data_IF_017992007291
#
_entry.id   IF_017992007291
#
_cell.length_a   1.000
_cell.length_b   1.000
_cell.length_c   1.000
_cell.angle_alpha   90.00
_cell.angle_beta   90.00
_cell.angle_gamma   90.00
#
_symmetry.space_group_name_H-M   'P 1'
#
loop_
_entity.id
_entity.type
_entity.pdbx_description
1 polymer ?
#
# COMPACT_ATOMS: atom_id res chain seq x y z
N UNK A 1 -8.66 11.96 22.11
CA UNK A 1 -8.76 11.20 21.24
C UNK A 1 -7.55 10.59 21.69
N UNK A 2 -7.75 9.21 21.49
CA UNK A 2 -6.58 7.93 21.69
C UNK A 2 -5.58 8.31 20.43
N UNK A 3 -4.17 7.24 20.67
CA UNK A 3 -3.49 7.56 19.46
C UNK A 3 -4.02 6.81 18.16
N UNK A 4 -4.78 5.71 18.24
CA UNK A 4 -5.45 4.99 17.27
C UNK A 4 -6.11 6.10 16.39
N UNK A 5 -7.09 6.70 17.11
CA UNK A 5 -7.86 8.07 16.26
C UNK A 5 -7.09 8.79 15.80
N UNK A 6 -5.93 9.44 15.97
CA UNK A 6 -4.77 10.61 15.96
C UNK A 6 -4.44 10.17 14.92
N UNK A 7 -4.03 8.95 14.78
CA UNK A 7 -3.18 8.69 13.07
C UNK A 7 -4.06 8.07 11.93
N UNK A 8 -5.02 8.24 12.00
CA UNK A 8 -6.40 7.86 10.77
C UNK A 8 -6.11 9.61 10.63
N UNK A 9 -5.92 10.32 10.96
CA UNK A 9 -6.54 11.74 10.56
C UNK A 9 -6.35 11.76 9.09
N UNK A 10 -7.40 12.39 8.37
CA UNK A 10 -7.18 12.74 7.08
C UNK A 10 -6.27 13.28 5.97
N UNK A 11 -5.24 14.06 6.49
CA UNK A 11 -4.39 14.64 6.11
C UNK A 11 -3.03 14.54 6.52
N UNK A 12 -3.05 13.57 7.29
CA UNK A 12 -1.53 13.29 8.32
C UNK A 12 -1.00 14.21 9.22
N UNK A 13 0.03 13.58 9.39
CA UNK A 13 0.30 14.41 11.23
C UNK A 13 1.84 14.05 11.74
N UNK A 14 2.23 14.70 12.46
CA UNK A 14 3.31 15.08 13.21
C UNK A 14 3.58 14.16 14.76
N UNK A 15 4.56 13.41 14.43
CA UNK A 15 4.70 12.59 16.07
C UNK A 15 5.75 12.90 16.34
N UNK A 16 5.75 12.80 17.94
CA UNK A 16 7.00 12.66 18.54
C UNK A 16 7.04 11.51 19.16
N UNK A 17 8.85 10.55 19.59
CA UNK A 17 8.49 9.40 19.99
C UNK A 17 7.63 8.89 21.34
N UNK A 18 7.17 9.66 22.34
CA UNK A 18 6.86 9.73 23.33
C UNK A 18 5.00 9.33 23.14
N UNK A 19 5.16 10.13 21.81
CA UNK A 19 3.19 9.47 20.99
C UNK A 19 3.14 7.98 21.03
N UNK A 20 4.16 7.56 20.77
CA UNK A 20 3.87 5.83 20.09
C UNK A 20 3.45 5.12 21.35
N UNK A 21 2.52 4.41 20.73
CA UNK A 21 1.35 3.36 21.80
C UNK A 21 2.04 1.95 20.95
N UNK A 22 3.22 1.58 21.77
CA UNK A 22 3.70 0.24 21.50
C UNK A 22 3.31 -1.05 21.80
N UNK A 23 1.92 -1.63 22.46
CA UNK A 23 0.72 -2.33 21.83
C UNK A 23 -0.13 -2.60 21.10
N UNK A 24 -0.27 -1.11 19.77
CA UNK A 24 -0.87 -1.69 18.91
C UNK A 24 0.48 -2.67 17.74
N UNK A 25 1.67 -2.14 18.01
CA UNK A 25 2.34 -2.56 17.18
C UNK A 25 2.92 -4.62 17.45
N UNK A 26 2.57 -4.72 18.92
CA UNK A 26 2.58 -6.06 18.99
C UNK A 26 1.47 -6.93 18.59
N UNK A 27 0.35 -6.42 18.80
CA UNK A 27 -0.96 -6.86 18.20
C UNK A 27 -0.62 -7.37 16.78
N UNK A 28 -0.17 -6.33 16.13
CA UNK A 28 0.36 -6.40 14.53
C UNK A 28 1.44 -7.63 14.31
N UNK A 29 2.39 -7.23 14.81
CA UNK A 29 3.61 -8.27 14.85
C UNK A 29 3.19 -9.94 14.84
N UNK A 30 2.09 -10.16 15.90
CA UNK A 30 1.42 -11.17 15.97
C UNK A 30 0.97 -11.19 14.60
N UNK A 31 -0.17 -10.96 14.39
CA UNK A 31 -0.89 -11.27 13.24
C UNK A 31 0.04 -11.67 11.94
N UNK A 32 0.63 -10.84 11.45
CA UNK A 32 1.96 -10.81 10.97
C UNK A 32 2.55 -12.27 11.21
N UNK A 33 3.47 -12.51 11.94
CA UNK A 33 3.67 -13.19 11.99
C UNK A 33 3.02 -14.89 12.03
N UNK A 34 1.76 -14.69 12.41
CA UNK A 34 0.80 -15.94 12.04
C UNK A 34 0.39 -16.07 10.76
N UNK A 35 0.30 -15.07 10.17
CA UNK A 35 -0.27 -15.01 8.10
C UNK A 35 0.92 -15.16 7.43
N UNK A 36 1.66 -14.93 7.73
CA UNK A 36 3.28 -14.95 6.96
C UNK A 36 3.76 -16.70 7.19
N UNK A 37 3.56 -17.53 8.21
CA UNK A 37 3.50 -18.38 8.48
C UNK A 37 2.21 -19.61 8.72
N UNK A 38 1.54 -19.03 7.68
CA UNK A 38 0.28 -20.11 7.54
C UNK A 38 0.48 -21.05 6.51
N UNK A 39 0.26 -22.08 6.24
CA UNK A 39 0.18 -23.43 5.00
C UNK A 39 -0.83 -21.95 3.80
N UNK A 40 0.04 -22.64 2.46
CA UNK A 40 -0.32 -21.97 1.48
C UNK A 40 -1.98 -22.41 1.37
N UNK A 41 -2.44 -23.57 2.09
CA UNK A 41 -4.06 -24.37 1.27
C UNK A 41 -4.63 -23.65 2.73
N UNK A 42 -4.54 -23.45 3.63
CA UNK A 42 -5.15 -22.66 4.78
C UNK A 42 -5.95 -21.42 4.64
N UNK A 43 -6.73 -21.25 3.41
CA UNK A 43 -7.44 -19.88 2.82
C UNK A 43 -8.08 -19.17 3.54
N UNK A 44 -8.79 -19.66 4.63
CA UNK A 44 -10.04 -19.26 5.45
C UNK A 44 -9.11 -18.33 6.31
N UNK A 45 -8.53 -19.08 6.79
CA UNK A 45 -7.26 -19.08 8.20
C UNK A 45 -6.21 -17.37 7.69
N UNK A 46 -5.93 -17.80 6.56
CA UNK A 46 -5.50 -16.50 5.90
C UNK A 46 -6.39 -14.68 6.04
N UNK A 47 -7.52 -15.51 5.46
CA UNK A 47 -8.81 -14.30 5.33
C UNK A 47 -9.04 -13.66 6.33
N UNK A 48 -8.93 -14.80 7.75
CA UNK A 48 -9.70 -14.24 8.80
C UNK A 48 -8.75 -13.73 9.66
N UNK A 49 -7.78 -13.44 9.20
CA UNK A 49 -6.01 -12.78 10.05
C UNK A 49 -6.53 -11.97 9.49
N UNK A 50 -6.50 -11.39 7.68
CA UNK A 50 -6.68 -10.16 7.18
C UNK A 50 -7.56 -9.08 7.33
N UNK A 51 -8.68 -10.12 8.19
CA UNK A 51 -10.20 -8.86 8.56
C UNK A 51 -9.47 -8.73 9.97
N UNK A 52 -8.97 -9.52 10.62
CA UNK A 52 -9.03 -8.79 11.57
C UNK A 52 -7.34 -8.10 12.04
N UNK A 53 -6.26 -7.86 10.80
CA UNK A 53 -5.46 -7.24 10.83
C UNK A 53 -6.16 -5.19 9.94
N UNK A 54 -6.23 -5.89 8.80
CA UNK A 54 -6.91 -4.84 8.14
C UNK A 54 -8.23 -3.66 8.87
N UNK A 55 -8.04 -2.43 9.03
CA UNK A 55 -9.18 -1.32 8.97
C UNK A 55 -10.18 -1.52 8.17
N UNK A 56 -10.47 -2.18 7.08
CA UNK A 56 -11.26 -2.37 6.16
C UNK A 56 -10.44 -3.45 5.23
N UNK A 57 -11.46 -4.79 4.91
CA UNK A 57 -10.52 -5.56 4.11
C UNK A 57 -11.69 -6.76 3.31
N UNK A 58 -11.22 -6.12 1.97
CA UNK A 58 -12.56 -6.89 1.10
C UNK A 58 -12.01 -8.36 1.24
N UNK A 59 -13.51 -9.27 1.29
CA UNK A 59 -13.37 -11.04 1.11
C UNK A 59 -12.54 -11.10 -0.62
N UNK A 60 -12.37 -9.99 -1.47
CA UNK A 60 -11.55 -10.00 -2.21
C UNK A 60 -10.03 -9.65 -2.36
N UNK A 61 -9.59 -9.39 -1.11
CA UNK A 61 -7.95 -9.44 -0.54
C UNK A 61 -7.28 -10.35 -0.74
N UNK A 62 -6.20 -10.48 -1.64
CA UNK A 62 -5.51 -11.78 -1.90
C UNK A 62 -3.48 -11.31 -1.74
N UNK A 63 -3.08 -11.75 -0.05
CA UNK A 63 -2.00 -11.07 -0.10
C UNK A 63 -1.06 -12.39 -0.36
N UNK A 64 0.20 -12.25 -1.06
CA UNK A 64 1.15 -13.20 -0.91
C UNK A 64 2.19 -13.60 0.42
N UNK A 65 3.19 -14.19 0.40
CA UNK A 65 3.44 -14.36 2.06
C UNK A 65 5.16 -13.14 1.74
N UNK A 66 5.16 -12.64 2.90
CA UNK A 66 6.37 -11.99 3.70
C UNK A 66 5.70 -10.60 3.74
N UNK A 67 4.15 -10.56 3.67
CA UNK A 67 3.71 -9.21 3.67
C UNK A 67 4.00 -8.62 5.03
N UNK A 68 4.32 -7.19 5.44
CA UNK A 68 4.74 -6.49 6.61
C UNK A 68 4.17 -5.29 6.40
N UNK A 69 3.42 -4.97 7.25
CA UNK A 69 2.91 -3.24 7.69
C UNK A 69 3.27 -2.62 9.41
N UNK A 70 3.26 -1.54 9.81
CA UNK A 70 3.03 -1.17 10.98
C UNK A 70 2.26 -1.52 11.96
N UNK A 71 1.29 -0.65 11.61
CA UNK A 71 -0.57 -1.25 12.48
C UNK A 71 -1.24 -2.01 11.82
N UNK A 72 -1.31 -2.28 10.18
CA UNK A 72 -2.60 -2.55 9.35
C UNK A 72 -4.00 -1.77 9.47
N UNK A 73 -4.46 -1.15 10.87
CA UNK A 73 -5.85 -0.99 10.81
C UNK A 73 -5.83 0.39 10.21
N UNK A 74 -4.84 0.34 9.23
CA UNK A 74 -5.33 1.90 9.02
C UNK A 74 -4.98 1.61 6.94
N UNK A 75 -4.52 0.23 6.75
CA UNK A 75 -4.85 -0.54 5.67
C UNK A 75 -6.40 -0.56 5.03
N UNK A 76 -6.48 -0.12 4.20
CA UNK A 76 -7.96 -0.46 3.45
C UNK A 76 -7.82 -1.04 1.65
N UNK A 77 -8.75 -1.91 2.18
CA UNK A 77 -8.94 -2.37 0.70
C UNK A 77 -10.50 -2.24 0.52
N UNK A 78 -10.94 -2.19 -0.88
CA UNK A 78 -12.29 -2.62 -1.62
C UNK A 78 -12.05 -3.22 -3.07
N UNK A 79 -13.40 -4.07 -3.37
CA UNK A 79 -13.27 -5.18 -4.22
C UNK A 79 -12.04 -5.67 -4.15
N UNK A 80 -11.67 -6.97 -5.45
CA UNK A 80 -10.31 -6.95 -5.97
C UNK A 80 -9.45 -6.58 -5.51
N UNK A 81 -8.19 -7.23 -4.70
CA UNK A 81 -7.46 -6.89 -4.14
C UNK A 81 -6.09 -7.54 -4.67
N UNK A 82 -4.89 -7.67 -5.45
CA UNK A 82 -3.72 -8.34 -5.31
C UNK A 82 -2.46 -7.47 -4.79
N UNK A 83 -1.85 -8.41 -3.67
CA UNK A 83 -0.68 -7.80 -3.19
C UNK A 83 0.49 -8.77 -3.11
N UNK A 84 1.44 -8.67 -4.01
CA UNK A 84 2.47 -9.83 -4.28
C UNK A 84 3.57 -9.58 -3.50
N UNK A 85 4.08 -10.79 -3.45
CA UNK A 85 5.26 -10.82 -2.12
C UNK A 85 6.27 -10.15 -1.76
N UNK A 86 6.76 -10.16 -0.91
CA UNK A 86 7.38 -9.20 -0.09
C UNK A 86 7.09 -7.96 0.15
N UNK A 87 5.59 -7.13 -0.23
CA UNK A 87 4.99 -5.90 0.01
C UNK A 87 5.25 -5.58 1.38
N UNK A 88 5.47 -4.26 1.64
CA UNK A 88 5.47 -3.49 3.02
C UNK A 88 4.65 -2.60 3.03
N UNK A 89 4.16 -2.23 3.91
CA UNK A 89 3.20 -0.69 3.93
C UNK A 89 3.63 -0.13 5.56
N UNK A 90 4.29 0.61 5.39
CA UNK A 90 4.08 1.61 6.28
C UNK A 90 3.25 2.39 6.86
N UNK A 91 1.75 2.10 6.86
CA UNK A 91 0.54 2.56 7.66
C UNK A 91 0.27 3.35 8.77
N UNK A 92 1.60 4.47 9.23
CA UNK A 92 1.30 5.26 9.99
C UNK A 92 0.41 6.23 9.50
N UNK A 93 -0.38 6.56 8.51
CA UNK A 93 -1.36 6.97 7.77
C UNK A 93 -2.38 6.04 7.30
N UNK A 94 -3.65 6.59 7.15
CA UNK A 94 -4.60 5.54 6.07
C UNK A 94 -4.06 5.22 4.73
N UNK A 95 -3.78 3.79 4.66
CA UNK A 95 -3.77 3.42 2.73
C UNK A 95 -4.94 3.00 2.29
N UNK A 96 -5.57 3.97 1.41
CA UNK A 96 -6.45 3.63 0.66
C UNK A 96 -6.60 2.90 -0.50
N UNK A 97 -6.65 1.20 -0.46
CA UNK A 97 -6.38 0.52 -1.79
C UNK A 97 -8.26 0.12 -2.76
N UNK A 98 -8.43 0.89 -3.79
CA UNK A 98 -9.37 0.87 -4.29
C UNK A 98 -9.68 -0.58 -4.85
N UNK A 99 -10.55 -0.88 -5.35
CA UNK A 99 -11.22 -2.49 -6.56
C UNK A 99 -10.16 -2.64 -7.86
N UNK A 100 -10.01 -3.95 -7.97
CA UNK A 100 -9.22 -3.71 -8.68
C UNK A 100 -7.91 -3.49 -8.87
N UNK A 101 -7.13 -3.46 -7.52
CA UNK A 101 -5.99 -2.98 -7.69
C UNK A 101 -4.81 -4.13 -7.65
N UNK A 102 -4.11 -3.86 -8.73
CA UNK A 102 -2.73 -4.92 -8.62
C UNK A 102 -1.36 -4.64 -8.05
N UNK A 103 -0.56 -5.04 -7.10
CA UNK A 103 0.81 -4.47 -6.63
C UNK A 103 1.95 -5.25 -6.71
N UNK A 104 2.69 -5.31 -7.58
CA UNK A 104 3.54 -6.09 -7.82
C UNK A 104 4.77 -6.51 -6.67
N UNK A 105 5.67 -7.64 -6.86
CA UNK A 105 6.64 -7.75 -5.60
C UNK A 105 7.47 -6.88 -5.14
N UNK A 106 7.74 -6.80 -3.80
CA UNK A 106 9.19 -5.97 -3.17
C UNK A 106 8.02 -4.51 -3.11
N UNK A 107 7.26 -4.20 -3.58
CA UNK A 107 6.60 -2.83 -3.34
C UNK A 107 6.59 -2.30 -2.20
N UNK A 108 6.98 -1.27 -1.76
CA UNK A 108 7.03 -0.46 -0.39
C UNK A 108 5.84 0.87 -0.87
N UNK A 109 4.62 1.04 -0.01
CA UNK A 109 3.73 2.00 0.64
C UNK A 109 4.08 2.70 1.62
N UNK A 110 5.03 3.76 1.52
CA UNK A 110 5.49 4.55 2.85
C UNK A 110 4.52 5.84 3.12
N UNK A 111 3.54 5.87 4.47
CA UNK A 111 3.29 6.99 4.40
C UNK A 111 3.89 7.30 5.64
N UNK A 112 5.28 6.70 6.53
CA UNK A 112 6.19 7.43 7.12
C UNK A 112 7.03 8.04 6.53
N UNK A 113 7.24 9.17 7.67
CA UNK A 113 8.65 10.06 6.99
C UNK A 113 9.20 10.47 8.83
N UNK A 114 10.07 11.42 8.46
CA UNK A 114 10.75 11.95 9.74
C UNK A 114 10.63 13.48 9.02
N UNK A 115 11.40 14.89 10.32
CA UNK A 115 11.63 15.89 10.19
C UNK A 115 12.95 15.68 9.04
N UNK A 116 12.83 17.07 8.23
CA UNK A 116 13.80 17.13 6.95
C UNK A 116 15.16 17.50 7.89
N UNK A 117 14.77 18.98 8.90
CA UNK A 117 15.87 19.73 9.56
C UNK A 117 16.41 18.53 10.71
N UNK A 118 17.66 18.59 10.43
CA UNK A 118 18.27 17.36 11.47
C UNK A 118 18.31 17.68 12.67
N UNK A 119 17.81 18.59 13.67
CA UNK A 119 17.56 18.68 15.24
C UNK A 119 16.49 18.18 15.53
N UNK A 120 15.46 18.69 14.90
CA UNK A 120 13.83 18.29 14.79
C UNK A 120 14.33 16.67 14.64
N UNK A 121 14.65 16.05 13.39
CA UNK A 121 14.75 14.13 13.43
C UNK A 121 15.59 13.92 14.52
N UNK A 122 16.60 14.70 14.99
CA UNK A 122 17.25 13.98 16.13
C UNK A 122 16.22 13.78 17.20
N UNK A 123 16.16 14.80 17.73
CA UNK A 123 14.88 14.46 18.63
C UNK A 123 13.35 13.93 18.05
N UNK A 124 13.84 12.36 17.35
CA UNK A 124 12.39 11.42 16.59
C UNK A 124 11.31 12.04 16.42
N UNK A 125 11.18 13.33 16.15
CA UNK A 125 10.24 14.11 14.71
C UNK A 125 10.13 13.26 13.46
N UNK A 126 8.67 12.65 13.81
CA UNK A 126 8.32 11.90 12.95
C UNK A 126 6.74 12.56 12.23
N UNK A 127 6.97 12.20 10.38
CA UNK A 127 5.92 12.61 9.88
C UNK A 127 5.20 11.87 9.26
N UNK A 128 3.77 11.94 9.17
CA UNK A 128 3.31 11.10 8.01
C UNK A 128 2.02 11.28 7.44
N UNK A 129 1.76 11.14 6.25
CA UNK A 129 0.75 11.24 5.33
C UNK A 129 -0.41 9.82 4.56
N UNK A 130 -1.29 10.18 4.21
CA UNK A 130 -2.02 9.15 3.53
C UNK A 130 -1.34 8.73 2.15
N UNK A 131 -2.13 7.34 1.88
CA UNK A 131 -1.93 7.07 0.72
C UNK A 131 -2.92 6.37 -0.12
N UNK A 132 -3.18 6.95 -1.21
CA UNK A 132 -4.38 6.59 -1.89
C UNK A 132 -4.00 5.72 -3.51
N UNK A 133 -4.56 4.53 -3.94
CA UNK A 133 -4.75 4.09 -5.14
C UNK A 133 -5.81 3.94 -5.18
N UNK A 134 -6.25 4.42 -6.22
CA UNK A 134 -7.31 4.66 -6.89
C UNK A 134 -7.55 3.13 -7.94
N UNK A 135 -9.04 2.97 -7.82
CA UNK A 135 -9.93 1.94 -8.62
C UNK A 135 -8.86 1.30 -9.85
N UNK A 136 -8.49 0.06 -10.28
CA UNK A 136 -7.98 -0.42 -11.50
C UNK A 136 -6.17 -0.12 -11.68
N UNK A 137 -5.45 0.21 -10.86
CA UNK A 137 -4.27 0.82 -10.61
C UNK A 137 -3.51 -0.59 -10.32
N UNK A 138 -2.36 -0.58 -11.41
CA UNK A 138 -1.27 -1.45 -11.21
C UNK A 138 -0.34 -0.84 -11.07
N UNK A 139 0.60 -1.40 -9.64
CA UNK A 139 2.00 -0.96 -9.48
C UNK A 139 2.97 -2.15 -10.35
N UNK A 140 3.99 -1.61 -10.82
CA UNK A 140 5.17 -3.16 -10.84
C UNK A 140 5.59 -3.56 -10.03
N UNK A 141 6.45 -3.83 -10.15
CA UNK A 141 7.70 -5.33 -9.13
C UNK A 141 8.74 -4.08 -8.92
N UNK A 142 8.92 -3.68 -7.28
CA UNK A 142 9.76 -3.34 -6.24
C UNK A 142 9.66 -1.86 -6.66
N UNK A 143 8.85 -1.08 -6.61
CA UNK A 143 8.31 0.28 -6.62
C UNK A 143 8.08 0.55 -5.30
N UNK A 144 8.50 2.47 -5.04
CA UNK A 144 8.22 3.15 -3.88
C UNK A 144 7.27 4.39 -4.01
N UNK A 145 5.98 4.03 -3.36
CA UNK A 145 5.04 5.00 -2.92
C UNK A 145 5.23 5.84 -1.87
N UNK A 146 5.16 7.34 -1.77
CA UNK A 146 5.81 8.03 -0.75
C UNK A 146 4.41 8.53 -0.31
N UNK A 147 4.17 8.57 1.33
CA UNK A 147 3.19 9.66 2.02
C UNK A 147 2.57 10.63 1.60
N UNK A 148 1.30 10.81 1.42
CA UNK A 148 0.52 12.10 0.36
C UNK A 148 0.64 11.70 -1.09
N UNK A 149 0.70 10.68 -1.14
CA UNK A 149 0.68 10.52 -3.07
C UNK A 149 -1.02 10.43 -3.27
N UNK A 150 -1.51 10.48 -4.15
CA UNK A 150 -2.76 9.58 -4.78
C UNK A 150 -2.10 9.15 -6.46
N UNK A 151 -2.62 7.63 -6.52
CA UNK A 151 -2.37 7.40 -8.05
C UNK A 151 -3.81 7.10 -8.49
N UNK A 152 -4.00 8.30 -9.59
CA UNK A 152 -5.73 7.60 -10.47
C UNK A 152 -5.72 6.77 -10.69
N UNK A 153 -6.82 6.54 -10.43
CA UNK A 153 -7.80 5.64 -11.45
C UNK A 153 -7.40 4.81 -12.97
N UNK A 154 -7.08 3.63 -12.80
CA UNK A 154 -6.73 2.67 -13.67
C UNK A 154 -5.34 3.23 -14.26
N UNK A 155 -4.42 3.68 -13.92
CA UNK A 155 -2.99 4.03 -14.22
C UNK A 155 -1.97 3.13 -13.66
N UNK A 156 -1.22 3.37 -14.51
CA UNK A 156 -0.03 1.74 -14.39
C UNK A 156 1.45 2.82 -13.58
N UNK A 157 1.85 1.94 -12.63
CA UNK A 157 3.51 2.64 -12.15
C UNK A 157 4.23 1.13 -12.55
N UNK A 158 5.28 1.43 -13.73
CA UNK A 158 6.18 1.00 -14.16
C UNK A 158 7.50 0.23 -12.87
N UNK A 159 7.37 -0.58 -13.13
CA UNK A 159 8.67 -1.26 -12.14
C UNK A 159 9.96 -0.93 -11.52
N UNK A 160 10.70 -0.85 -10.51
CA UNK A 160 11.51 -0.04 -10.47
C UNK A 160 11.05 1.57 -9.76
N UNK A 161 9.91 2.18 -9.54
CA UNK A 161 10.01 3.44 -9.47
C UNK A 161 9.60 4.01 -8.41
N UNK A 162 9.96 5.50 -8.55
CA UNK A 162 9.67 6.00 -6.86
C UNK A 162 8.89 7.21 -7.07
N UNK A 163 7.17 6.62 -6.55
CA UNK A 163 6.20 8.37 -6.73
C UNK A 163 6.00 8.91 -5.43
N UNK A 164 6.77 9.93 -5.79
CA UNK A 164 6.64 10.89 -5.15
C UNK A 164 6.00 12.02 -5.03
N UNK A 165 4.85 12.03 -6.23
CA UNK A 165 3.80 13.06 -6.34
C UNK A 165 2.86 12.30 -7.14
N UNK A 166 1.42 13.06 -7.06
CA UNK A 166 0.24 12.36 -7.61
C UNK A 166 0.32 11.78 -8.93
N UNK A 167 -0.05 10.74 -9.43
CA UNK A 167 -0.04 10.42 -11.44
C UNK A 167 -1.69 10.71 -11.59
N UNK A 168 -2.03 11.43 -12.18
CA UNK A 168 -3.28 11.97 -12.72
C UNK A 168 -4.04 10.10 -13.55
N UNK A 169 -5.43 9.66 -13.42
CA UNK A 169 -5.81 8.62 -14.42
C UNK A 169 -5.53 8.47 -15.38
N UNK A 170 -5.77 6.99 -15.66
CA UNK A 170 -5.45 6.54 -17.24
C UNK A 170 -3.92 6.88 -17.82
N UNK A 171 -2.82 6.63 -17.19
CA UNK A 171 -1.52 7.05 -17.39
C UNK A 171 -0.95 5.62 -17.14
N UNK A 172 0.43 5.94 -18.31
CA UNK A 172 1.44 4.70 -17.60
C UNK A 172 2.36 6.15 -16.85
N UNK A 173 2.88 5.43 -15.80
CA UNK A 173 4.34 6.61 -15.18
C UNK A 173 5.59 5.68 -14.79
N UNK A 174 6.72 6.11 -14.70
CA UNK A 174 7.44 5.43 -14.35
C UNK A 174 9.07 5.84 -14.43
N UNK A 175 9.75 5.53 -13.51
CA UNK A 175 11.27 6.25 -13.46
C UNK A 175 11.57 6.64 -11.48
N UNK A 176 12.23 7.00 -11.59
CA UNK A 176 12.77 7.79 -10.53
C UNK A 176 13.42 9.47 -10.86
N UNK A 177 13.25 9.92 -10.12
CA UNK A 177 11.62 10.28 -9.46
C UNK A 177 10.48 9.44 -10.77
N UNK A 178 9.72 9.10 -10.48
CA UNK A 178 8.28 8.71 -11.17
C UNK A 178 7.41 9.57 -11.76
N UNK A 179 7.52 9.62 -13.20
CA UNK A 179 7.30 10.74 -14.65
C UNK A 179 6.03 9.82 -14.99
N UNK A 180 4.62 10.81 -15.45
CA UNK A 180 4.02 10.01 -16.65
C UNK A 180 4.65 10.27 -18.05
N UNK A 181 4.96 8.81 -18.40
CA UNK A 181 5.22 8.83 -19.84
C UNK A 181 4.38 8.80 -21.11
N UNK A 182 3.17 8.59 -20.76
CA UNK A 182 2.06 8.69 -21.35
C UNK A 182 0.37 8.29 -20.97
N UNK A 183 -0.48 8.45 -21.84
CA UNK A 183 -1.72 8.10 -21.36
C UNK A 183 -1.98 6.64 -21.91
N UNK A 184 -2.83 5.93 -21.41
CA UNK A 184 -3.51 4.52 -22.10
C UNK A 184 -4.51 4.94 -22.70
N UNK A 185 -4.21 3.82 -24.14
CA UNK A 185 -5.04 4.44 -25.36
C UNK A 185 -5.76 2.87 -25.64
N UNK A 186 -6.49 2.98 -26.45
CA UNK A 186 -7.43 1.90 -27.14
C UNK A 186 -6.47 0.81 -27.85
N UNK A 187 -4.91 1.36 -28.17
CA UNK A 187 -4.01 0.26 -28.69
C UNK A 187 -3.12 -0.29 -27.97
N UNK A 188 -3.88 -0.13 -26.53
CA UNK A 188 -3.07 -1.07 -25.51
C UNK A 188 -3.84 -2.33 -24.98
N UNK A 189 -5.06 -1.85 -25.66
CA UNK A 189 -6.15 -3.53 -25.54
C UNK A 189 -5.15 -4.63 -26.23
N UNK A 190 -5.21 -5.31 -25.70
CA UNK A 190 -4.26 -7.13 -26.44
C UNK A 190 -5.74 -7.87 -27.35
N UNK A 191 -6.77 -7.10 -27.51
CA UNK A 191 -7.67 -7.52 -28.25
C UNK A 191 -7.15 -9.18 -28.65
N UNK A 192 -8.13 -9.77 -27.57
CA UNK A 192 -7.96 -10.91 -26.94
C UNK A 192 -8.69 -11.41 -28.23
N UNK A 193 -7.95 -12.37 -29.34
CA UNK A 193 -8.31 -12.81 -30.36
C UNK A 193 -8.17 -14.37 -30.15
N UNK A 194 -8.86 -15.46 -30.82
CA UNK A 194 -8.58 -16.48 -30.90
C UNK A 194 -7.27 -17.33 -30.86
N UNK A 195 -6.32 -16.75 -30.96
CA UNK A 195 -5.28 -16.99 -30.96
C UNK A 195 -4.11 -16.91 -29.76
N UNK A 196 -4.59 -16.59 -28.80
CA UNK A 196 -4.23 -16.64 -27.57
C UNK A 196 -5.06 -17.96 -26.29
N UNK A 197 -3.80 -18.27 -26.17
CA UNK A 197 -4.03 -19.64 -25.34
C UNK A 197 -4.60 -19.02 -23.78
N UNK A 198 -5.59 -18.96 -23.40
CA UNK A 198 -6.10 -18.60 -22.15
C UNK A 198 -5.91 -19.96 -20.90
N UNK A 199 -5.36 -19.77 -20.14
CA UNK A 199 -5.49 -20.90 -19.43
C UNK A 199 -5.81 -20.99 -18.33
#
# INVERSE_FOLDING_TARGET
MTVKEKIQIKNGYISKPEAMDHSLKIKTQNLLWEYNNTRPDENEKRSTILQELFGTCSPLTFIEPNFKCDYGFNIHTEGLTFINYNCVMLDTSPIHIGADVFIGPGTCLACAGHAIDPTERAMGIGTSKPITLEKGVWIGANCTVCGGVTIGEGSIIGAGSVVTKDIPPGVIAVGNPCKVMRKITEEDKLNLKEDFVIL
#
